data_IF_341005724028
#
_entry.id   IF_341005724028
#
_cell.length_a   1.000
_cell.length_b   1.000
_cell.length_c   1.000
_cell.angle_alpha   90.00
_cell.angle_beta   90.00
_cell.angle_gamma   90.00
#
_symmetry.space_group_name_H-M   'P 1'
#
loop_
_entity.id
_entity.type
_entity.pdbx_description
1 polymer ?
#
# COMPACT_ATOMS: atom_id res chain seq x y z
N UNK A 1 -12.85 -22.47 5.53
CA UNK A 1 -12.99 -21.37 5.23
C UNK A 1 -12.76 -20.26 4.15
N UNK A 2 -11.54 -20.66 3.61
CA UNK A 2 -11.02 -20.01 1.90
C UNK A 2 -12.10 -20.01 1.10
N UNK A 3 -11.89 -21.85 0.90
CA UNK A 3 -12.76 -21.96 -0.26
C UNK A 3 -14.31 -21.72 -0.33
N UNK A 4 -15.06 -21.98 1.25
CA UNK A 4 -16.17 -21.58 1.29
C UNK A 4 -16.45 -19.96 0.98
N UNK A 5 -15.69 -19.07 1.06
CA UNK A 5 -16.01 -17.48 0.78
C UNK A 5 -15.77 -17.30 -0.80
N UNK A 6 -14.74 -18.13 -1.29
CA UNK A 6 -14.74 -17.92 -2.96
C UNK A 6 -15.60 -18.78 -3.46
N UNK A 7 -15.74 -19.88 -3.45
CA UNK A 7 -16.99 -20.49 -4.71
C UNK A 7 -18.33 -20.75 -4.13
N UNK A 8 -18.52 -20.48 -2.59
CA UNK A 8 -19.55 -20.51 -1.99
C UNK A 8 -20.32 -19.02 -1.69
N UNK A 9 -19.80 -17.99 -0.81
CA UNK A 9 -20.33 -17.11 -0.54
C UNK A 9 -20.16 -16.02 -1.78
N UNK A 10 -18.66 -16.60 -2.60
CA UNK A 10 -18.60 -15.45 -3.65
C UNK A 10 -18.42 -14.41 -3.39
N UNK A 11 -17.35 -13.39 -2.18
CA UNK A 11 -17.44 -12.08 -1.87
C UNK A 11 -17.09 -11.31 -2.96
N UNK A 12 -17.41 -10.03 -3.20
CA UNK A 12 -17.49 -9.19 -4.24
C UNK A 12 -15.99 -8.71 -4.27
N UNK A 13 -15.27 -8.35 -3.31
CA UNK A 13 -13.85 -8.29 -3.07
C UNK A 13 -13.07 -9.10 -3.26
N UNK A 14 -13.08 -10.46 -3.54
CA UNK A 14 -12.39 -11.94 -4.00
C UNK A 14 -12.53 -12.54 -5.04
N UNK A 15 -11.51 -11.70 -6.47
CA UNK A 15 -12.04 -12.66 -7.72
C UNK A 15 -11.35 -13.75 -7.47
N UNK A 16 -12.08 -14.51 -8.07
CA UNK A 16 -11.28 -16.03 -8.13
C UNK A 16 -10.86 -16.61 -10.03
N UNK A 17 -9.63 -16.56 -9.65
CA UNK A 17 -9.21 -17.14 -11.42
C UNK A 17 -8.50 -18.55 -11.09
N UNK A 18 -8.23 -19.64 -12.46
CA UNK A 18 -8.05 -20.94 -12.51
C UNK A 18 -7.20 -21.43 -11.36
N UNK A 19 -5.87 -20.37 -11.66
CA UNK A 19 -5.05 -20.86 -10.84
C UNK A 19 -5.25 -20.55 -9.14
N UNK A 20 -6.62 -20.49 -8.88
CA UNK A 20 -6.98 -20.09 -7.33
C UNK A 20 -7.15 -22.01 -6.96
N UNK A 21 -7.95 -22.14 -7.85
CA UNK A 21 -8.34 -23.78 -7.87
C UNK A 21 -6.93 -24.78 -7.55
N UNK A 22 -6.10 -24.38 -8.38
CA UNK A 22 -5.15 -25.43 -8.71
C UNK A 22 -4.01 -25.34 -7.28
N UNK A 23 -4.09 -24.05 -7.26
CA UNK A 23 -3.27 -23.81 -5.61
C UNK A 23 -3.71 -24.51 -4.48
N UNK A 24 -5.41 -24.61 -4.48
CA UNK A 24 -5.85 -25.50 -3.23
C UNK A 24 -6.04 -26.70 -3.54
N UNK A 25 -5.77 -27.25 -4.59
CA UNK A 25 -5.92 -29.08 -5.30
C UNK A 25 -4.57 -29.41 -5.26
N UNK A 26 -3.37 -28.29 -5.10
CA UNK A 26 -1.80 -28.42 -4.82
C UNK A 26 -1.67 -28.85 -3.21
N UNK A 27 -2.01 -27.70 -2.75
CA UNK A 27 -2.03 -27.76 -1.36
C UNK A 27 -2.73 -28.95 -0.55
N UNK A 28 -3.96 -28.84 -0.88
CA UNK A 28 -4.77 -30.45 -0.23
C UNK A 28 -3.99 -31.58 -0.38
N UNK A 29 -3.37 -31.87 -1.67
CA UNK A 29 -2.86 -33.06 -2.09
C UNK A 29 -1.21 -33.55 -1.61
N UNK A 30 -0.56 -32.63 -0.95
CA UNK A 30 1.09 -31.99 -0.76
C UNK A 30 0.42 -32.56 0.60
N UNK A 31 -0.66 -32.22 1.30
CA UNK A 31 -1.42 -32.17 2.93
C UNK A 31 -1.19 -33.87 3.14
N UNK A 32 -2.30 -34.16 2.03
CA UNK A 32 -2.41 -35.51 2.14
C UNK A 32 -1.64 -36.07 1.80
N UNK A 33 -1.01 -36.16 1.23
CA UNK A 33 0.54 -36.67 0.87
C UNK A 33 1.47 -36.92 2.15
N UNK A 34 2.04 -35.57 2.59
CA UNK A 34 2.42 -35.41 3.98
C UNK A 34 2.18 -36.19 4.95
N UNK A 35 0.61 -36.33 5.20
CA UNK A 35 0.42 -37.08 6.53
C UNK A 35 0.47 -38.87 6.02
N UNK A 36 0.24 -39.28 4.43
CA UNK A 36 -0.05 -40.74 4.30
C UNK A 36 2.14 -40.71 4.66
N UNK A 37 3.30 -40.38 3.94
CA UNK A 37 4.42 -40.41 4.31
C UNK A 37 4.65 -40.86 6.14
N UNK A 38 4.03 -39.82 6.21
CA UNK A 38 4.08 -39.88 8.45
C UNK A 38 3.51 -40.98 8.58
N UNK A 39 2.22 -41.60 8.73
CA UNK A 39 1.73 -42.68 8.61
C UNK A 39 2.37 -43.84 8.09
N UNK A 40 3.22 -43.99 7.26
CA UNK A 40 3.70 -45.21 6.52
C UNK A 40 5.23 -45.45 7.64
N UNK A 41 5.57 -43.99 8.14
CA UNK A 41 6.58 -44.48 8.97
C UNK A 41 6.70 -44.66 9.92
N UNK A 42 5.32 -44.17 10.53
CA UNK A 42 5.06 -44.63 11.81
C UNK A 42 4.84 -46.21 12.05
N UNK A 43 3.81 -46.56 10.82
CA UNK A 43 3.85 -48.04 10.95
C UNK A 43 5.10 -48.72 10.74
N UNK A 44 6.15 -48.38 10.07
CA UNK A 44 6.94 -49.27 9.86
C UNK A 44 8.17 -49.12 10.66
N UNK A 45 8.17 -47.77 11.47
CA UNK A 45 9.45 -47.88 12.01
C UNK A 45 8.60 -49.23 13.41
N UNK A 46 9.84 -50.26 13.96
CA UNK A 46 9.63 -51.21 14.66
C UNK A 46 10.04 -50.94 16.49
N UNK A 47 9.95 -49.31 16.34
CA UNK A 47 9.57 -48.79 17.92
C UNK A 47 8.11 -49.03 18.30
N UNK A 48 8.00 -50.27 19.18
CA UNK A 48 6.85 -50.21 20.03
C UNK A 48 6.27 -49.03 20.51
N UNK A 49 5.09 -48.66 20.43
CA UNK A 49 3.99 -47.53 20.52
C UNK A 49 4.48 -46.68 21.86
N UNK A 50 5.84 -45.70 21.68
CA UNK A 50 6.12 -44.92 22.64
C UNK A 50 5.53 -44.03 22.56
N UNK A 51 4.85 -43.36 23.09
CA UNK A 51 4.32 -42.06 23.84
C UNK A 51 4.05 -41.01 22.87
N UNK A 52 5.70 -40.59 21.70
CA UNK A 52 5.31 -39.79 20.75
C UNK A 52 4.16 -39.89 19.08
N UNK A 53 4.18 -41.22 19.08
CA UNK A 53 3.02 -41.30 17.87
C UNK A 53 1.79 -41.03 18.06
N UNK A 54 1.00 -41.20 19.47
CA UNK A 54 -0.29 -40.14 19.91
C UNK A 54 -0.51 -38.65 19.58
N UNK A 55 0.86 -37.94 19.85
CA UNK A 55 1.07 -36.65 19.20
C UNK A 55 1.23 -36.32 18.47
N UNK A 56 1.01 -37.21 17.32
CA UNK A 56 0.44 -37.29 15.37
C UNK A 56 -0.50 -38.08 15.18
N UNK A 57 -2.09 -37.61 15.54
CA UNK A 57 -3.90 -38.17 15.94
C UNK A 57 -3.72 -38.34 14.21
N UNK A 58 -3.37 -37.91 13.60
CA UNK A 58 -4.08 -38.06 11.64
C UNK A 58 -3.10 -39.01 11.25
N UNK A 59 -1.63 -38.84 11.78
CA UNK A 59 -0.69 -39.93 11.16
C UNK A 59 -0.58 -40.96 11.76
N UNK A 60 -1.23 -41.17 13.15
CA UNK A 60 -1.22 -42.43 13.72
C UNK A 60 -2.70 -43.04 13.31
N UNK A 61 -3.67 -42.50 13.04
CA UNK A 61 -4.71 -43.13 12.31
C UNK A 61 -4.51 -43.66 10.90
N UNK A 62 -3.83 -43.08 10.07
CA UNK A 62 -3.09 -43.28 8.88
C UNK A 62 -2.59 -44.49 8.67
N UNK A 63 -2.08 -44.58 9.99
CA UNK A 63 -0.33 -45.72 10.20
C UNK A 63 -1.04 -47.06 10.34
N UNK A 64 -2.72 -47.01 10.97
CA UNK A 64 -3.38 -48.35 10.94
C UNK A 64 -3.73 -48.53 9.75
N UNK A 65 -4.08 -48.10 8.88
CA UNK A 65 -4.78 -48.24 7.86
C UNK A 65 -3.68 -48.72 6.43
N UNK A 66 -2.59 -48.94 7.09
CA UNK A 66 -1.80 -49.38 6.00
C UNK A 66 -0.89 -50.61 6.36
N UNK A 67 -0.75 -51.85 5.26
CA UNK A 67 -0.23 -52.88 5.41
C UNK A 67 0.85 -52.69 5.61
N UNK A 68 1.72 -53.43 7.00
CA UNK A 68 3.35 -53.51 6.51
C UNK A 68 3.54 -55.04 6.05
N UNK A 69 4.87 -54.85 5.20
CA UNK A 69 5.03 -55.88 4.74
C UNK A 69 5.75 -56.99 5.42
N UNK A 70 6.27 -58.13 5.82
CA UNK A 70 6.50 -58.73 6.32
C UNK A 70 8.44 -58.79 6.07
N UNK A 71 8.84 -58.66 4.86
CA UNK A 71 10.62 -57.60 4.92
C UNK A 71 10.74 -56.55 4.64
N UNK A 72 11.32 -56.61 5.53
CA UNK A 72 12.12 -54.85 5.75
C UNK A 72 12.70 -53.82 4.98
N UNK A 73 12.92 -55.08 3.82
CA UNK A 73 13.53 -54.19 2.21
C UNK A 73 12.34 -53.71 1.76
N UNK A 74 10.75 -54.08 1.79
CA UNK A 74 9.78 -53.92 1.25
C UNK A 74 9.50 -52.86 2.02
N UNK A 75 9.45 -52.72 2.87
CA UNK A 75 8.80 -51.54 3.97
C UNK A 75 9.63 -50.07 3.41
N UNK A 76 11.19 -50.35 3.61
CA UNK A 76 11.89 -49.07 3.05
C UNK A 76 11.65 -48.96 1.80
N UNK A 77 11.47 -49.57 0.58
CA UNK A 77 11.28 -49.52 -0.69
C UNK A 77 10.27 -48.66 -1.31
N UNK A 78 9.00 -49.24 -0.22
CA UNK A 78 8.03 -48.49 0.27
C UNK A 78 7.74 -47.07 0.84
N UNK A 79 8.85 -46.46 2.18
CA UNK A 79 8.55 -45.15 2.83
C UNK A 79 9.45 -43.95 1.31
N UNK A 80 10.25 -45.28 1.00
CA UNK A 80 11.21 -44.16 -0.42
C UNK A 80 10.20 -43.86 -0.91
N UNK A 81 9.92 -44.68 -1.81
CA UNK A 81 8.31 -44.42 -3.19
C UNK A 81 7.46 -43.39 -2.62
N UNK A 82 7.18 -43.23 -1.49
CA UNK A 82 5.90 -42.63 -0.35
C UNK A 82 6.71 -41.49 -0.61
N UNK A 83 7.70 -41.32 0.06
CA UNK A 83 8.53 -39.90 0.30
C UNK A 83 8.84 -39.22 -0.53
N UNK A 84 9.28 -40.02 -2.15
CA UNK A 84 9.30 -39.67 -3.46
C UNK A 84 7.91 -38.67 -3.99
N UNK A 85 6.65 -39.86 -3.77
CA UNK A 85 5.25 -39.36 -4.08
C UNK A 85 5.10 -37.78 -3.63
N UNK A 86 5.58 -37.34 -2.39
CA UNK A 86 5.66 -36.18 -1.64
C UNK A 86 6.33 -35.40 -2.33
N UNK A 87 7.55 -35.45 -2.29
CA UNK A 87 9.28 -34.55 -2.36
C UNK A 87 9.18 -33.86 -3.64
N UNK A 88 9.05 -35.07 -4.81
CA UNK A 88 8.76 -34.31 -6.15
C UNK A 88 7.74 -33.66 -6.30
N UNK A 89 6.45 -33.67 -6.18
CA UNK A 89 5.04 -32.45 -6.18
C UNK A 89 5.65 -31.79 -5.26
N UNK A 90 6.33 -31.58 -3.93
CA UNK A 90 6.58 -30.59 -3.49
C UNK A 90 7.40 -29.65 -4.03
N UNK A 91 8.22 -30.15 -4.47
CA UNK A 91 10.13 -29.07 -5.21
C UNK A 91 9.12 -28.74 -6.14
N UNK A 92 8.25 -29.44 -7.13
CA UNK A 92 7.61 -29.07 -8.42
C UNK A 92 6.57 -28.07 -7.98
N UNK A 93 5.63 -27.87 -7.10
CA UNK A 93 4.86 -26.88 -6.79
C UNK A 93 5.97 -25.62 -6.47
N UNK A 94 7.18 -25.61 -5.41
CA UNK A 94 7.90 -24.58 -5.18
C UNK A 94 8.65 -24.00 -6.37
N UNK A 95 9.16 -24.59 -6.64
CA UNK A 95 9.29 -24.48 -8.55
C UNK A 95 8.10 -23.41 -9.41
N UNK A 96 7.20 -24.17 -9.11
CA UNK A 96 5.72 -23.42 -10.05
C UNK A 96 5.26 -21.96 -9.09
N UNK A 97 5.77 -21.94 -7.64
CA UNK A 97 5.19 -21.04 -7.27
C UNK A 97 6.45 -19.41 -7.75
N UNK A 98 7.58 -20.05 -7.66
CA UNK A 98 8.89 -18.76 -7.72
C UNK A 98 8.46 -18.59 -9.11
N UNK A 99 8.71 -19.60 -10.30
CA UNK A 99 8.97 -19.17 -11.84
C UNK A 99 7.18 -18.71 -12.35
N UNK A 100 6.23 -18.94 -12.49
CA UNK A 100 5.07 -18.70 -12.13
C UNK A 100 4.51 -17.34 -11.64
N UNK A 101 5.36 -17.11 -11.01
CA UNK A 101 5.01 -15.87 -9.55
C UNK A 101 3.49 -15.79 -9.08
N UNK A 102 3.41 -17.62 -9.10
CA UNK A 102 2.04 -17.87 -8.35
C UNK A 102 1.68 -17.12 -6.88
N UNK A 103 0.20 -16.91 -6.74
CA UNK A 103 0.13 -15.75 -5.35
C UNK A 103 0.17 -16.39 -4.41
N UNK A 104 1.10 -17.56 -4.35
CA UNK A 104 1.43 -18.33 -3.20
C UNK A 104 3.15 -17.45 -2.77
N UNK A 105 3.76 -16.73 -3.41
CA UNK A 105 5.11 -16.12 -3.48
C UNK A 105 4.99 -15.05 -1.96
N UNK A 106 3.00 -14.64 -1.71
CA UNK A 106 3.44 -13.39 -0.72
C UNK A 106 3.64 -14.45 0.93
N UNK A 107 3.56 -15.95 0.72
CA UNK A 107 4.07 -16.82 2.21
C UNK A 107 5.47 -16.59 2.39
N UNK A 108 6.26 -15.69 1.61
CA UNK A 108 7.49 -15.38 1.93
C UNK A 108 7.62 -13.99 1.99
N UNK A 109 7.06 -13.11 1.01
CA UNK A 109 6.97 -11.86 0.77
C UNK A 109 6.28 -11.22 1.85
N UNK A 110 5.00 -11.48 1.91
CA UNK A 110 4.29 -10.99 2.68
C UNK A 110 4.88 -10.17 4.38
N UNK A 111 5.55 -11.23 5.27
CA UNK A 111 6.38 -11.16 6.53
C UNK A 111 7.65 -10.37 6.17
N UNK A 112 8.31 -9.94 4.80
CA UNK A 112 9.37 -9.65 4.39
C UNK A 112 8.78 -7.89 4.25
N UNK A 113 7.30 -7.99 3.31
CA UNK A 113 7.02 -6.58 2.89
C UNK A 113 6.80 -6.03 4.67
N UNK A 114 6.45 -6.89 5.66
CA UNK A 114 5.97 -6.09 7.11
C UNK A 114 7.44 -5.44 8.01
N UNK A 115 8.13 -6.49 7.76
CA UNK A 115 9.45 -6.22 8.59
C UNK A 115 10.19 -5.11 7.78
N UNK A 116 10.44 -4.32 6.41
CA UNK A 116 10.51 -3.46 6.08
C UNK A 116 9.63 -2.54 5.21
N UNK A 117 8.26 -2.71 6.30
CA UNK A 117 7.09 -0.98 6.20
C UNK A 117 7.54 0.22 6.71
N UNK A 118 7.91 0.98 6.01
CA UNK A 118 7.91 2.69 6.58
C UNK A 118 7.17 2.58 7.75
N UNK A 119 8.78 3.30 8.40
CA UNK A 119 8.25 3.81 10.13
C UNK A 119 8.49 5.19 10.05
N UNK A 120 7.98 6.01 9.19
CA UNK A 120 7.85 7.29 8.84
C UNK A 120 6.47 7.73 9.57
N UNK A 121 6.48 8.97 10.17
CA UNK A 121 4.91 9.78 10.55
C UNK A 121 4.03 9.28 8.80
N UNK A 122 2.73 8.90 9.55
CA UNK A 122 1.51 8.80 8.55
C UNK A 122 1.47 9.49 7.61
N UNK A 123 1.34 9.54 6.36
CA UNK A 123 1.50 10.80 5.24
C UNK A 123 2.39 11.27 4.75
N UNK A 124 3.62 10.71 5.46
CA UNK A 124 4.79 11.62 5.54
C UNK A 124 5.21 10.48 3.65
N UNK A 125 5.97 11.71 2.70
CA UNK A 125 6.64 11.35 1.48
C UNK A 125 7.59 11.74 1.35
N UNK A 126 8.15 10.56 0.32
CA UNK A 126 9.73 11.10 0.47
C UNK A 126 10.45 12.66 -0.19
N UNK A 127 11.62 13.61 0.23
CA UNK A 127 11.87 14.42 -0.46
C UNK A 127 12.12 14.06 -1.63
N UNK A 128 12.39 14.75 -2.96
CA UNK A 128 13.02 14.46 -3.99
C UNK A 128 14.36 15.84 -3.88
N UNK A 129 15.32 15.62 -4.51
CA UNK A 129 16.21 16.68 -4.68
C UNK A 129 15.88 17.26 -5.87
N UNK A 130 15.45 17.91 -6.65
CA UNK A 130 15.48 18.77 -7.75
C UNK A 130 16.29 18.98 -8.87
N UNK A 131 17.62 19.30 -7.81
CA UNK A 131 19.29 20.12 -8.77
C UNK A 131 19.94 18.66 -9.41
N UNK A 132 19.61 17.36 -8.45
CA UNK A 132 20.43 16.10 -9.03
C UNK A 132 19.65 15.18 -9.45
N UNK A 133 18.08 15.31 -9.61
CA UNK A 133 17.17 14.21 -10.61
C UNK A 133 16.86 14.46 -11.72
N UNK A 134 17.07 13.77 -12.75
CA UNK A 134 16.61 13.93 -13.98
C UNK A 134 15.33 13.47 -14.00
N UNK A 135 14.93 12.82 -13.32
CA UNK A 135 13.47 11.98 -12.83
C UNK A 135 12.40 12.18 -11.82
N UNK A 136 11.74 13.44 -11.87
CA UNK A 136 10.76 13.77 -11.13
C UNK A 136 10.07 13.15 -10.66
N UNK A 137 9.40 11.79 -11.01
CA UNK A 137 8.07 10.88 -10.68
C UNK A 137 8.26 9.94 -11.61
N UNK A 138 7.22 8.73 -11.21
CA UNK A 138 7.12 7.74 -11.54
C UNK A 138 6.16 7.19 -12.87
N UNK A 139 7.03 7.51 -13.87
CA UNK A 139 5.86 6.81 -15.51
C UNK A 139 6.30 5.51 -16.24
N UNK A 140 6.82 4.95 -15.43
CA UNK A 140 8.14 3.59 -15.94
C UNK A 140 7.88 2.31 -14.88
N UNK A 141 7.89 1.33 -14.73
CA UNK A 141 8.06 -0.02 -13.43
C UNK A 141 9.17 0.54 -12.85
N UNK A 142 10.27 0.92 -13.85
CA UNK A 142 11.58 0.93 -13.69
C UNK A 142 11.58 2.22 -12.28
N UNK A 143 11.12 2.98 -12.52
CA UNK A 143 11.40 4.29 -11.81
C UNK A 143 11.20 4.32 -10.12
N UNK A 144 9.88 3.24 -9.99
CA UNK A 144 9.62 2.59 -8.60
C UNK A 144 10.83 2.20 -7.99
N UNK A 145 10.96 2.35 -6.36
CA UNK A 145 12.09 2.04 -5.57
C UNK A 145 11.75 0.31 -5.41
N UNK A 146 13.16 -0.09 -4.67
CA UNK A 146 12.54 -1.63 -4.41
C UNK A 146 11.72 -2.16 -3.53
N UNK A 147 11.53 -1.11 -2.63
CA UNK A 147 10.38 -1.34 -1.76
C UNK A 147 9.01 -1.11 -2.50
N UNK A 148 8.77 -0.51 -3.19
CA UNK A 148 7.65 0.00 -4.08
C UNK A 148 7.45 -1.45 -4.69
N UNK A 149 8.35 -1.74 -5.40
CA UNK A 149 8.92 -3.12 -6.10
C UNK A 149 7.85 -4.50 -5.26
N UNK A 150 8.73 -4.30 -4.22
CA UNK A 150 8.23 -5.69 -3.17
C UNK A 150 6.58 -5.39 -2.73
N UNK A 151 6.40 -4.18 -2.35
CA UNK A 151 5.10 -4.12 -2.17
C UNK A 151 3.66 -4.89 -3.13
N UNK A 152 4.22 -4.71 -4.71
CA UNK A 152 2.95 -5.50 -6.15
C UNK A 152 3.14 -6.76 -5.46
N UNK A 153 4.37 -7.61 -5.39
CA UNK A 153 4.96 -9.19 -5.32
C UNK A 153 4.10 -9.29 -3.93
N UNK A 154 4.52 -8.49 -2.83
CA UNK A 154 3.72 -9.46 -1.48
C UNK A 154 2.17 -9.29 -1.53
N UNK A 155 1.48 -8.35 -2.52
CA UNK A 155 0.06 -8.57 -2.43
C UNK A 155 -1.04 -9.74 -2.34
N UNK A 156 -1.56 -10.04 -1.68
CA UNK A 156 -2.85 -11.18 -1.11
C UNK A 156 -3.84 -10.80 -1.75
N UNK A 157 -4.31 -9.98 -2.62
CA UNK A 157 -5.65 -9.96 -3.45
C UNK A 157 -6.41 -9.93 -2.20
N UNK A 158 -6.35 -9.78 -0.98
CA UNK A 158 -6.79 -9.76 -0.01
C UNK A 158 -8.56 -8.93 -0.44
N UNK A 159 -8.43 -7.94 -0.84
CA UNK A 159 -9.30 -6.85 -1.41
C UNK A 159 -9.98 -5.56 -0.04
N UNK A 160 -9.26 -5.99 1.10
CA UNK A 160 -9.78 -5.17 2.16
C UNK A 160 -9.35 -3.53 1.79
N UNK A 161 -8.36 -3.68 1.25
CA UNK A 161 -8.24 -1.70 0.45
C UNK A 161 -9.04 -1.44 -0.14
N UNK A 162 -9.58 -2.42 -1.44
CA UNK A 162 -10.63 -2.20 -1.95
C UNK A 162 -12.22 -1.72 -1.13
N UNK A 163 -12.58 -2.67 -0.14
CA UNK A 163 -13.49 -1.82 0.74
C UNK A 163 -13.45 -0.94 1.67
N UNK A 164 -12.00 -0.45 1.46
CA UNK A 164 -11.47 0.78 2.95
C UNK A 164 -11.71 2.27 1.83
N UNK A 165 -11.80 2.06 0.63
CA UNK A 165 -11.48 3.16 -0.12
C UNK A 165 -12.89 4.14 -0.73
N UNK A 166 -12.94 5.11 -0.10
CA UNK A 166 -14.09 5.96 -0.42
C UNK A 166 -14.66 6.76 -2.27
N UNK A 167 -13.37 6.05 -3.01
CA UNK A 167 -13.25 6.34 -4.24
C UNK A 167 -13.98 5.52 -4.57
N UNK A 168 -13.63 4.29 -4.64
CA UNK A 168 -14.45 3.25 -5.05
C UNK A 168 -15.81 2.81 -4.52
N UNK A 169 -15.71 3.03 -3.24
CA UNK A 169 -17.25 2.79 -2.86
C UNK A 169 -18.42 3.94 -3.45
N UNK A 170 -17.86 5.43 -3.78
CA UNK A 170 -19.04 6.23 -4.47
C UNK A 170 -18.58 6.21 -6.46
N UNK A 171 -17.97 4.78 -6.23
CA UNK A 171 -17.94 4.48 -8.14
C UNK A 171 -17.51 5.01 -8.96
N UNK A 172 -16.49 5.69 -8.72
CA UNK A 172 -15.73 6.53 -9.02
C UNK A 172 -13.80 4.67 -9.70
N UNK A 173 -13.62 4.97 -10.30
CA UNK A 173 -12.95 4.68 -11.25
C UNK A 173 -11.67 3.55 -10.30
N UNK A 174 -11.39 4.49 -9.26
CA UNK A 174 -10.24 4.00 -8.54
C UNK A 174 -10.70 2.34 -7.84
N UNK A 175 -10.07 1.70 -7.81
CA UNK A 175 -10.00 0.28 -6.99
C UNK A 175 -8.51 0.39 -6.71
N UNK A 176 -8.23 0.49 -5.21
CA UNK A 176 -6.53 0.31 -5.06
C UNK A 176 -6.11 -1.30 -4.74
N UNK A 177 -7.03 -1.92 -4.78
CA UNK A 177 -6.68 -3.89 -4.89
C UNK A 177 -5.82 -3.48 -6.46
N UNK A 178 -6.81 -3.18 -7.41
CA UNK A 178 -6.65 -3.22 -8.93
C UNK A 178 -5.54 -2.48 -8.98
N UNK A 179 -4.98 -1.28 -8.66
CA UNK A 179 -3.57 -0.46 -9.29
C UNK A 179 -2.68 -1.84 -8.91
N UNK A 180 -2.88 -2.02 -7.27
CA UNK A 180 -1.30 -2.51 -7.48
C UNK A 180 -1.41 -3.82 -8.17
N UNK A 181 -2.52 -4.32 -8.31
CA UNK A 181 -2.46 -5.59 -9.26
C UNK A 181 -2.12 -5.89 -10.87
N UNK A 182 -2.86 -4.30 -11.05
CA UNK A 182 -2.30 -4.33 -12.61
C UNK A 182 -0.93 -3.33 -12.73
N UNK A 183 -0.17 -2.60 -11.73
CA UNK A 183 0.97 -2.18 -11.64
C UNK A 183 1.73 -4.22 -11.40
N UNK A 184 1.23 -4.97 -10.52
CA UNK A 184 1.98 -6.19 -10.47
C UNK A 184 2.03 -6.75 -11.94
N UNK A 185 0.64 -6.81 -12.60
CA UNK A 185 0.85 -7.82 -14.03
C UNK A 185 1.84 -7.12 -14.95
N UNK A 186 2.08 -5.26 -14.79
CA UNK A 186 2.73 -4.91 -16.03
C UNK A 186 4.60 -4.98 -14.92
N UNK A 187 4.79 -5.35 -14.06
CA UNK A 187 6.05 -5.44 -13.97
C UNK A 187 6.27 -6.82 -14.06
N UNK A 188 4.93 -7.75 -14.57
CA UNK A 188 5.15 -8.85 -15.06
C UNK A 188 5.30 -9.19 -16.42
N UNK A 189 4.73 -8.31 -17.40
CA UNK A 189 4.72 -8.38 -18.96
C UNK A 189 6.24 -7.97 -18.96
N UNK A 190 6.78 -6.67 -18.18
CA UNK A 190 8.14 -5.76 -18.54
C UNK A 190 8.99 -6.70 -18.05
N UNK A 191 9.33 -7.68 -17.24
CA UNK A 191 10.19 -8.79 -16.48
C UNK A 191 9.52 -9.93 -16.48
N UNK A 192 9.19 -10.71 -17.67
CA UNK A 192 8.78 -12.17 -17.99
C UNK A 192 9.45 -13.63 -17.34
N UNK A 193 10.61 -13.29 -17.01
CA UNK A 193 11.40 -14.21 -16.58
C UNK A 193 11.89 -13.74 -15.37
N UNK A 194 11.64 -14.33 -13.95
CA UNK A 194 11.76 -14.01 -12.69
C UNK A 194 13.60 -14.14 -12.67
N UNK A 195 13.74 -13.05 -11.48
CA UNK A 195 15.26 -12.96 -11.73
C UNK A 195 16.45 -12.36 -12.80
N UNK A 196 15.39 -12.29 -13.74
CA UNK A 196 16.49 -11.93 -14.89
C UNK A 196 16.49 -10.58 -15.04
N UNK A 197 17.20 -9.34 -15.38
CA UNK A 197 17.22 -8.25 -15.33
C UNK A 197 17.02 -7.85 -16.86
N UNK A 198 16.54 -7.87 -17.47
CA UNK A 198 16.14 -7.82 -19.06
C UNK A 198 14.94 -7.40 -19.16
N UNK A 199 14.44 -5.92 -19.75
CA UNK A 199 13.05 -5.41 -20.33
C UNK A 199 13.03 -6.08 -21.31
N UNK A 200 11.24 -6.16 -21.79
CA UNK A 200 11.19 -5.90 -23.00
C UNK A 200 10.32 -4.66 -23.10
N UNK A 201 11.31 -3.84 -24.44
CA UNK A 201 10.55 -2.54 -24.36
C UNK A 201 9.65 -2.33 -25.22
N UNK A 202 8.91 -3.31 -26.15
CA UNK A 202 7.37 -2.90 -26.58
C UNK A 202 6.19 -3.25 -25.35
N UNK A 203 6.17 -1.69 -24.42
CA UNK A 203 5.02 -1.91 -23.36
C UNK A 203 4.45 -0.82 -22.96
N UNK A 204 3.32 -0.98 -22.92
CA UNK A 204 2.07 0.19 -22.25
C UNK A 204 2.57 1.17 -21.35
N UNK A 205 2.17 2.58 -22.60
CA UNK A 205 2.33 3.64 -20.99
C UNK A 205 1.87 2.90 -19.44
N UNK A 206 3.00 3.10 -18.43
CA UNK A 206 2.43 2.41 -17.09
C UNK A 206 0.91 3.70 -16.64
N UNK A 207 1.40 4.96 -16.99
CA UNK A 207 0.71 5.87 -16.18
C UNK A 207 -1.15 6.37 -16.72
N UNK A 208 -0.65 6.27 -17.95
CA UNK A 208 -1.95 6.42 -19.26
C UNK A 208 -2.78 5.24 -19.87
N UNK A 209 -2.18 4.04 -20.04
CA UNK A 209 -3.17 2.67 -20.78
C UNK A 209 -3.11 1.30 -19.37
N UNK A 210 -2.16 1.57 -18.64
CA UNK A 210 -1.95 0.77 -17.15
C UNK A 210 -2.96 0.91 -15.97
N UNK A 211 -2.79 2.33 -15.35
CA UNK A 211 -3.47 2.72 -14.44
C UNK A 211 -4.49 3.66 -14.52
N UNK A 212 -4.18 3.97 -15.86
CA UNK A 212 -5.20 5.50 -16.06
C UNK A 212 -4.83 6.76 -15.16
N UNK A 213 -4.93 7.88 -15.71
CA UNK A 213 -4.81 9.35 -15.23
C UNK A 213 -6.21 9.42 -14.62
N UNK A 214 -7.63 9.04 -14.63
CA UNK A 214 -8.85 8.78 -13.92
C UNK A 214 -8.35 8.11 -12.57
N UNK A 215 -8.37 7.27 -12.46
CA UNK A 215 -7.48 6.01 -11.20
C UNK A 215 -6.71 6.96 -10.60
N UNK A 216 -5.61 7.29 -10.98
CA UNK A 216 -4.62 8.20 -10.45
C UNK A 216 -4.84 9.59 -9.73
N UNK A 217 -5.87 10.18 -10.07
CA UNK A 217 -6.53 11.66 -9.50
C UNK A 217 -7.60 11.43 -8.85
N UNK A 218 -8.17 10.38 -8.99
CA UNK A 218 -9.61 9.88 -8.06
C UNK A 218 -9.02 9.43 -6.55
N UNK A 219 -7.57 9.73 -6.29
CA UNK A 219 -7.07 9.12 -5.00
C UNK A 219 -6.79 10.14 -4.00
N UNK A 220 -7.58 9.53 -3.12
CA UNK A 220 -7.84 11.32 -1.95
C UNK A 220 -6.68 11.48 -0.94
N UNK A 221 -5.81 10.15 -1.42
CA UNK A 221 -4.70 10.36 -0.31
C UNK A 221 -5.26 10.35 1.02
N UNK A 222 -6.43 9.83 1.65
CA UNK A 222 -6.76 9.80 2.78
C UNK A 222 -6.26 8.53 3.59
N UNK A 223 -5.23 7.32 3.26
CA UNK A 223 -4.59 6.22 3.37
C UNK A 223 -5.42 5.52 4.29
N UNK A 224 -6.66 5.04 4.40
CA UNK A 224 -7.97 4.55 4.60
C UNK A 224 -7.39 2.83 3.94
N UNK A 225 -6.91 2.69 2.51
CA UNK A 225 -6.28 1.60 1.74
C UNK A 225 -5.53 0.97 2.83
N UNK A 226 -4.27 1.71 3.30
CA UNK A 226 -2.94 1.59 3.86
C UNK A 226 -3.49 0.39 5.00
N UNK A 227 -4.19 2.23 5.65
CA UNK A 227 -4.32 1.20 7.30
C UNK A 227 -5.40 -0.06 7.10
N UNK A 228 -5.87 -0.66 5.92
CA UNK A 228 -6.79 -1.77 6.00
C UNK A 228 -5.75 -2.70 5.62
N UNK A 229 -5.17 -2.53 5.36
CA UNK A 229 -4.03 -3.23 4.76
C UNK A 229 -2.84 -4.88 5.87
N UNK A 230 -3.30 -6.23 5.51
CA UNK A 230 -2.67 -7.03 6.87
C UNK A 230 -1.16 -6.71 6.50
N UNK A 231 -0.50 -6.35 5.57
CA UNK A 231 0.92 -6.71 4.70
C UNK A 231 1.39 -5.39 4.69
N UNK A 232 0.69 -4.17 5.19
CA UNK A 232 1.57 -2.64 5.13
C UNK A 232 1.72 -2.18 3.92
N UNK A 233 0.84 -2.66 2.84
CA UNK A 233 1.69 -2.30 1.12
C UNK A 233 1.26 -0.65 0.98
N UNK A 234 1.99 -0.06 0.58
CA UNK A 234 2.11 1.80 0.78
C UNK A 234 1.69 2.40 -0.84
N UNK A 235 0.38 2.20 -1.13
CA UNK A 235 -0.38 2.13 -2.11
C UNK A 235 -0.34 4.40 -2.46
N UNK A 236 -0.46 5.03 -1.35
CA UNK A 236 -0.19 6.50 -1.75
C UNK A 236 1.05 6.74 -2.47
N UNK A 237 2.21 6.72 -1.90
CA UNK A 237 3.10 6.94 -2.30
C UNK A 237 3.25 7.02 -3.46
N UNK A 238 2.74 5.68 -4.26
CA UNK A 238 3.05 5.10 -5.54
C UNK A 238 2.23 5.88 -6.41
N UNK A 239 0.95 6.26 -5.87
CA UNK A 239 0.16 6.99 -6.38
C UNK A 239 0.44 8.56 -7.01
N UNK A 240 0.83 8.81 -5.91
CA UNK A 240 1.64 10.53 -5.65
C UNK A 240 2.61 10.37 -6.52
N UNK A 241 3.84 9.78 -6.55
CA UNK A 241 4.83 9.23 -7.39
C UNK A 241 4.31 9.76 -8.86
N UNK A 242 3.60 8.72 -9.43
CA UNK A 242 2.58 8.89 -10.66
C UNK A 242 2.17 10.38 -10.65
N UNK A 243 1.77 10.80 -10.21
CA UNK A 243 1.38 12.18 -9.99
C UNK A 243 2.27 13.22 -10.56
N UNK A 244 3.48 12.83 -9.86
CA UNK A 244 4.66 13.82 -9.63
C UNK A 244 5.00 13.71 -11.13
N UNK A 245 4.88 12.41 -12.05
CA UNK A 245 5.69 12.29 -13.32
C UNK A 245 4.65 12.96 -14.02
N UNK A 246 3.13 12.88 -13.83
CA UNK A 246 2.07 13.86 -14.51
C UNK A 246 2.44 15.48 -14.82
N UNK A 247 2.21 16.04 -13.65
CA UNK A 247 2.11 17.62 -13.23
C UNK A 247 3.85 17.78 -13.77
N UNK A 248 4.50 17.16 -13.42
CA UNK A 248 6.27 17.92 -13.54
C UNK A 248 6.68 17.52 -14.74
N UNK A 249 6.69 16.72 -15.40
CA UNK A 249 6.82 15.77 -16.91
C UNK A 249 6.20 15.80 -18.16
N UNK A 250 5.09 15.81 -17.66
CA UNK A 250 4.03 15.73 -18.74
C UNK A 250 3.01 16.98 -18.99
N UNK A 251 3.44 17.77 -18.20
CA UNK A 251 2.27 18.92 -17.47
C UNK A 251 0.70 18.19 -17.92
N UNK A 252 0.13 17.02 -17.61
CA UNK A 252 -0.79 16.47 -17.55
C UNK A 252 -1.74 16.74 -15.94
N UNK A 253 -3.02 17.01 -15.99
CA UNK A 253 -3.58 17.25 -14.43
C UNK A 253 -5.02 17.91 -14.85
N UNK A 254 -5.65 17.72 -14.00
CA UNK A 254 -7.06 17.91 -13.90
C UNK A 254 -7.51 19.67 -14.06
N UNK A 255 -8.24 19.92 -14.82
CA UNK A 255 -8.22 21.65 -14.48
C UNK A 255 -8.22 22.38 -13.32
N UNK A 256 -9.10 21.36 -12.39
CA UNK A 256 -9.64 21.82 -10.77
C UNK A 256 -7.99 21.71 -10.03
N UNK A 257 -6.91 20.79 -10.56
CA UNK A 257 -6.11 21.02 -10.03
C UNK A 257 -4.97 21.98 -10.05
N UNK A 258 -5.27 21.83 -11.86
CA UNK A 258 -4.31 23.21 -12.28
C UNK A 258 -4.54 24.86 -11.83
N UNK A 259 -5.74 25.25 -12.04
CA UNK A 259 -6.36 25.91 -10.95
C UNK A 259 -5.89 26.45 -9.70
N UNK A 260 -5.83 25.18 -8.64
CA UNK A 260 -5.72 25.71 -7.33
C UNK A 260 -4.16 25.57 -7.26
N UNK A 261 -3.22 25.11 -7.90
CA UNK A 261 -1.40 25.54 -8.55
C UNK A 261 -1.42 26.82 -8.98
N UNK A 262 -2.42 26.97 -9.81
CA UNK A 262 -1.54 28.73 -10.08
C UNK A 262 -2.24 29.39 -8.77
N UNK A 263 -3.32 28.93 -8.21
CA UNK A 263 -3.51 29.72 -6.81
C UNK A 263 -2.95 29.78 -5.74
N UNK A 264 -2.22 28.75 -5.38
CA UNK A 264 -1.04 28.46 -4.76
C UNK A 264 0.11 29.35 -5.45
N UNK A 265 0.45 29.38 -6.66
CA UNK A 265 1.81 30.10 -6.73
C UNK A 265 1.60 31.47 -6.95
N UNK A 266 -0.02 32.36 -6.82
CA UNK A 266 0.02 33.69 -7.23
C UNK A 266 -0.55 34.55 -5.87
N UNK A 267 -0.94 33.38 -5.15
CA UNK A 267 -1.84 33.46 -3.70
C UNK A 267 -1.22 33.21 -2.66
N UNK A 268 -0.84 32.29 -2.88
CA UNK A 268 -0.26 31.24 -1.70
C UNK A 268 -1.03 30.31 -1.15
N UNK A 269 -2.36 30.01 -1.17
CA UNK A 269 -3.45 29.18 -1.23
C UNK A 269 -4.10 28.87 -2.43
N UNK A 270 -4.71 27.21 -2.03
CA UNK A 270 -5.35 26.95 -2.89
C UNK A 270 -6.70 27.46 -3.23
N UNK A 271 -7.28 28.37 -2.66
CA UNK A 271 -8.87 28.58 -2.45
C UNK A 271 -9.00 29.75 -3.83
N UNK A 272 -9.05 29.18 -5.22
CA UNK A 272 -9.85 30.29 -6.39
C UNK A 272 -11.09 31.15 -5.78
N UNK A 273 -11.32 32.42 -5.80
CA UNK A 273 -12.14 33.51 -6.14
C UNK A 273 -12.63 33.72 -4.27
N UNK A 274 -11.94 33.14 -3.76
CA UNK A 274 -12.15 33.37 -2.04
C UNK A 274 -11.91 35.41 -1.79
N UNK A 275 -13.21 36.09 -1.33
CA UNK A 275 -12.21 37.21 -1.01
C UNK A 275 -12.32 37.17 0.82
N UNK A 276 -12.04 36.31 1.40
CA UNK A 276 -11.80 36.21 2.99
C UNK A 276 -10.54 36.57 2.80
N UNK A 277 -9.93 37.29 4.05
CA UNK A 277 -8.44 37.10 4.25
C UNK A 277 -8.22 36.39 5.51
N UNK A 278 -6.64 36.19 5.81
CA UNK A 278 -6.46 35.63 6.84
C UNK A 278 -6.63 35.72 8.37
N UNK A 279 -7.14 37.53 8.45
CA UNK A 279 -7.58 37.53 9.85
C UNK A 279 -9.08 37.78 9.94
N UNK A 280 -9.97 37.56 8.82
CA UNK A 280 -11.28 37.95 9.28
C UNK A 280 -11.63 36.68 10.47
N UNK A 281 -11.59 35.59 10.22
CA UNK A 281 -12.29 34.86 11.21
C UNK A 281 -11.82 34.87 12.95
N UNK A 282 -11.10 35.89 13.17
CA UNK A 282 -10.17 36.19 14.10
C UNK A 282 -11.07 37.78 14.26
N UNK A 283 -11.55 38.47 13.75
CA UNK A 283 -12.51 39.54 14.17
C UNK A 283 -13.05 39.37 15.62
N UNK A 284 -13.11 40.49 16.53
CA UNK A 284 -13.27 40.27 18.28
C UNK A 284 -12.93 39.65 19.06
N UNK A 285 -12.09 38.64 18.33
CA UNK A 285 -11.46 37.23 19.42
C UNK A 285 -10.32 37.95 20.63
N UNK A 286 -9.64 38.88 19.66
CA UNK A 286 -8.70 39.47 20.46
C UNK A 286 -7.49 38.48 19.98
N UNK A 287 -7.42 38.20 19.03
CA UNK A 287 -5.98 37.18 18.77
C UNK A 287 -4.82 38.12 18.54
N UNK A 288 -3.76 37.99 19.00
CA UNK A 288 -2.12 38.24 18.87
C UNK A 288 -1.65 38.26 17.40
N UNK A 289 -1.57 38.92 16.64
CA UNK A 289 -0.38 39.04 15.00
C UNK A 289 1.09 39.40 15.45
N UNK A 290 1.60 38.21 15.25
CA UNK A 290 3.14 37.95 15.47
C UNK A 290 3.44 39.62 15.22
N UNK A 291 3.34 40.27 14.14
CA UNK A 291 4.13 41.04 13.72
C UNK A 291 3.88 42.46 14.06
N UNK A 292 2.80 42.49 15.24
CA UNK A 292 2.38 43.51 16.21
C UNK A 292 3.09 43.53 17.84
N UNK A 293 2.36 42.27 18.08
CA UNK A 293 2.98 41.51 19.71
C UNK A 293 3.88 40.15 19.53
N UNK A 294 5.06 40.06 19.45
CA UNK A 294 5.39 38.78 19.07
C UNK A 294 6.03 38.06 20.36
N UNK A 295 5.55 38.94 21.69
CA UNK A 295 5.47 38.02 22.86
C UNK A 295 4.39 36.74 23.31
N UNK A 296 4.65 35.99 22.44
CA UNK A 296 4.21 34.50 22.35
C UNK A 296 4.97 33.19 22.70
N UNK A 297 4.16 32.11 23.26
CA UNK A 297 4.79 30.78 24.10
C UNK A 297 4.61 29.62 22.63
N UNK A 298 3.58 30.03 21.94
CA UNK A 298 2.93 29.04 20.96
C UNK A 298 2.59 29.94 19.36
N UNK A 299 3.31 29.63 18.45
CA UNK A 299 2.35 29.98 17.04
C UNK A 299 1.47 28.64 16.57
N UNK A 300 0.39 29.65 16.51
CA UNK A 300 -1.30 28.89 16.30
C UNK A 300 -0.87 29.07 14.22
N UNK A 301 -0.63 27.85 13.71
CA UNK A 301 -0.45 27.84 12.47
C UNK A 301 -2.21 27.55 12.11
N UNK A 302 -2.82 28.44 11.75
CA UNK A 302 -4.16 28.36 10.94
C UNK A 302 -4.66 27.45 10.39
N UNK A 303 -3.49 27.70 8.83
CA UNK A 303 -3.65 27.00 7.17
C UNK A 303 -4.59 27.80 6.41
N UNK A 304 -4.43 27.36 5.36
CA UNK A 304 -5.38 27.77 4.32
C UNK A 304 -7.18 27.74 4.06
N UNK A 305 -7.20 26.69 4.83
CA UNK A 305 -8.53 25.99 4.72
C UNK A 305 -9.20 27.01 6.00
N UNK A 306 -8.69 26.48 6.81
CA UNK A 306 -9.47 27.20 8.55
C UNK A 306 -9.08 28.68 8.39
N UNK A 307 -8.37 29.67 7.64
CA UNK A 307 -8.78 30.72 7.50
C UNK A 307 -9.37 31.27 6.44
N UNK A 308 -9.40 30.79 5.43
CA UNK A 308 -10.03 31.62 3.85
C UNK A 308 -11.51 30.50 3.93
N UNK A 309 -11.87 29.65 3.86
CA UNK A 309 -13.13 29.00 3.47
C UNK A 309 -13.88 29.40 4.81
N UNK A 310 -15.19 29.77 4.62
CA UNK A 310 -16.22 30.07 5.39
C UNK A 310 -16.73 29.25 6.29
N UNK A 311 -17.36 27.95 5.73
CA UNK A 311 -17.91 26.87 6.15
C UNK A 311 -16.30 26.38 7.75
N UNK A 312 -16.03 26.14 7.34
CA UNK A 312 -14.11 25.95 8.21
C UNK A 312 -13.62 27.14 8.96
N UNK A 313 -14.00 28.64 8.73
CA UNK A 313 -13.10 29.34 9.91
C UNK A 313 -13.98 29.27 11.41
N UNK A 314 -15.30 28.76 11.38
CA UNK A 314 -15.65 28.67 12.89
C UNK A 314 -14.80 27.63 13.52
N UNK A 315 -14.54 26.62 13.09
CA UNK A 315 -13.36 25.91 13.49
C UNK A 315 -11.67 26.44 14.11
N UNK A 316 -11.57 27.44 13.24
CA UNK A 316 -10.09 28.36 14.27
C UNK A 316 -10.55 29.36 15.02
N UNK A 317 -12.19 29.95 15.20
CA UNK A 317 -12.67 30.45 16.38
C UNK A 317 -13.09 30.04 17.25
N UNK A 318 -13.14 28.62 17.30
CA UNK A 318 -13.21 27.58 18.60
C UNK A 318 -12.06 27.27 19.28
N UNK A 319 -11.23 27.13 18.01
CA UNK A 319 -9.62 26.44 18.57
C UNK A 319 -9.62 28.03 19.65
N UNK A 320 -9.42 29.21 18.74
CA UNK A 320 -9.00 30.42 19.52
C UNK A 320 -9.78 30.80 21.01
N UNK A 321 -10.96 30.37 21.40
CA UNK A 321 -11.40 30.41 22.63
C UNK A 321 -11.26 29.30 23.28
N UNK A 322 -10.82 28.19 22.92
CA UNK A 322 -10.35 26.89 23.59
C UNK A 322 -8.88 27.20 24.34
N UNK A 323 -8.34 28.02 23.49
CA UNK A 323 -6.71 28.53 23.43
C UNK A 323 -6.84 29.45 24.98
N UNK A 324 -7.64 30.42 24.92
CA UNK A 324 -7.79 31.46 25.58
C UNK A 324 -8.24 30.95 26.89
N UNK A 325 -9.42 30.05 26.89
CA UNK A 325 -9.66 29.42 28.04
C UNK A 325 -9.12 28.61 29.00
N UNK A 326 -7.91 28.24 28.15
CA UNK A 326 -6.85 27.13 29.25
C UNK A 326 -5.45 28.18 28.99
N UNK A 327 -5.57 29.50 29.30
CA UNK A 327 -4.71 30.60 29.39
C UNK A 327 -4.06 30.35 28.54
N UNK A 328 -3.16 29.56 27.21
CA UNK A 328 -2.19 29.20 26.23
C UNK A 328 -2.28 31.01 26.26
N UNK A 329 -0.74 31.36 26.57
CA UNK A 329 -0.27 32.49 25.48
C UNK A 329 0.72 32.28 23.99
N UNK A 330 -0.71 32.54 22.86
CA UNK A 330 -0.36 32.35 21.38
C UNK A 330 -1.09 33.27 20.74
N UNK A 331 -0.03 33.20 19.55
CA UNK A 331 -0.42 34.52 18.15
C UNK A 331 -0.65 33.66 17.06
N UNK A 332 -0.76 34.47 15.92
CA UNK A 332 -0.41 33.89 14.32
C UNK A 332 -0.15 34.86 13.63
N UNK A 333 0.22 34.69 12.42
CA UNK A 333 1.47 35.25 11.06
C UNK A 333 0.12 36.58 10.46
N UNK A 334 -1.28 35.63 10.92
CA UNK A 334 -1.73 36.90 10.40
C UNK A 334 -2.00 36.48 8.58
N UNK A 335 -1.89 37.62 8.32
CA UNK A 335 -1.31 37.64 6.51
C UNK A 335 -0.34 37.29 5.57
N UNK A 336 1.05 37.14 7.15
CA UNK A 336 1.93 36.64 6.64
C UNK A 336 2.39 35.07 6.56
N UNK A 337 1.13 34.13 7.03
CA UNK A 337 1.04 32.98 6.87
C UNK A 337 0.69 32.84 5.44
N UNK A 338 1.10 31.83 4.83
CA UNK A 338 1.32 31.12 3.27
C UNK A 338 0.56 29.84 3.57
N UNK A 339 0.68 28.91 2.48
CA UNK A 339 0.29 27.69 2.49
C UNK A 339 1.25 26.70 2.62
N UNK A 340 0.98 25.53 3.63
CA UNK A 340 2.60 24.84 4.35
C UNK A 340 2.80 23.92 2.91
N UNK A 341 2.02 24.01 1.59
CA UNK A 341 2.49 23.37 0.45
C UNK A 341 1.87 21.90 0.77
N UNK A 342 1.66 21.53 1.58
CA UNK A 342 0.68 19.59 1.09
C UNK A 342 -0.69 19.42 -0.26
N UNK A 343 -1.05 19.89 -0.44
CA UNK A 343 -1.79 20.39 -1.73
C UNK A 343 -1.03 20.37 -2.71
N UNK A 344 -0.04 20.85 -3.28
CA UNK A 344 1.07 21.35 -4.30
C UNK A 344 1.75 20.03 -3.95
N UNK A 345 2.12 19.37 -3.12
CA UNK A 345 2.94 18.23 -3.02
C UNK A 345 2.02 16.85 -3.29
N UNK A 346 0.78 16.73 -2.93
CA UNK A 346 -0.22 15.87 -3.26
C UNK A 346 -0.49 15.69 -4.73
N UNK A 347 -0.74 16.31 -5.25
CA UNK A 347 -1.14 16.72 -6.84
C UNK A 347 0.18 16.73 -7.50
N UNK A 348 1.47 16.64 -7.00
CA UNK A 348 2.49 16.26 -7.06
C UNK A 348 3.31 17.47 -7.80
N UNK A 349 3.31 18.96 -7.70
CA UNK A 349 4.11 19.35 -7.94
C UNK A 349 5.32 19.71 -6.72
N UNK A 350 6.15 19.02 -6.39
CA UNK A 350 7.55 19.29 -5.69
C UNK A 350 8.11 20.24 -5.90
N UNK A 351 8.50 20.97 -6.60
CA UNK A 351 9.15 22.53 -6.84
C UNK A 351 8.43 23.63 -6.23
N UNK A 352 6.92 23.60 -6.77
CA UNK A 352 5.79 24.48 -5.95
C UNK A 352 6.06 24.13 -4.42
N UNK A 353 5.60 22.96 -4.05
CA UNK A 353 5.93 22.69 -2.81
C UNK A 353 6.95 22.95 -1.82
N UNK A 354 8.16 22.74 -2.14
CA UNK A 354 9.45 22.90 -2.01
C UNK A 354 9.96 24.73 -1.87
N UNK A 355 9.50 25.22 -2.69
CA UNK A 355 9.61 27.13 -2.34
C UNK A 355 8.70 26.90 -1.38
N UNK A 356 7.60 26.77 -1.49
CA UNK A 356 6.90 27.31 -0.16
C UNK A 356 6.97 26.82 1.54
N UNK A 357 7.67 25.44 1.10
CA UNK A 357 8.28 25.08 2.72
C UNK A 357 9.44 26.05 2.95
N UNK A 358 10.22 26.12 1.75
CA UNK A 358 11.74 26.94 1.80
C UNK A 358 10.96 28.53 2.73
N UNK A 359 10.08 29.02 1.78
CA UNK A 359 9.48 29.85 2.28
C UNK A 359 8.91 30.22 3.91
N UNK A 360 8.29 29.35 4.51
CA UNK A 360 7.95 29.01 5.41
C UNK A 360 9.09 28.76 6.71
N UNK A 361 9.87 27.91 6.05
CA UNK A 361 11.01 27.76 7.59
C UNK A 361 11.83 29.09 7.72
N UNK A 362 12.00 30.05 6.18
CA UNK A 362 12.76 31.65 6.42
C UNK A 362 11.68 32.61 7.18
N UNK A 363 10.72 32.22 7.31
CA UNK A 363 9.75 33.23 7.86
C UNK A 363 9.75 32.40 10.00
N UNK A 364 10.04 31.75 9.79
CA UNK A 364 9.84 31.10 11.38
C UNK A 364 11.35 31.00 11.88
#
# INVERSE_FOLDING_TARGET
MAVYRRYIKKAPRLDTVPEDTLVFVWVFLLVLTGFMVKGYRIAVSEVSPTDWAMWSPLGYLVAKIFPTFDTGIKNEILVWHRALIHTIPAFIFLGYIWLIRSRLQHVLLSPLNVFFRSLKPKGALNPINLESTEIFGVSRIEHFTWKQLLDLDACTRCGRCQDACPAYFSGKALNPKKVIQDLKAHLQDVYPIPFVRQAIESRADMVTEVITEEVIWDCTTCRACQQACPIYIEHVDKIVDMRRSLVMERSQLPESAQQALQCLTAREHPWRGTTATRTDWAAGLGVKVLSEDSNIDVLYWVGCTAALEERNMKVSAATTKILQAAGINFGILGSEESCCGDPARRMGDEYLFQTLCQKNIELL
#
